data_IF_297944284639
#
_entry.id   IF_297944284639
#
_cell.length_a   1.000
_cell.length_b   1.000
_cell.length_c   1.000
_cell.angle_alpha   90.00
_cell.angle_beta   90.00
_cell.angle_gamma   90.00
#
_symmetry.space_group_name_H-M   'P 1'
#
loop_
_entity.id
_entity.type
_entity.pdbx_description
1 polymer ?
#
# COMPACT_ATOMS: atom_id res chain seq x y z
N UNK A 1 13.71 -8.93 -8.18
CA UNK A 1 12.24 -9.61 -9.23
C UNK A 1 11.37 -10.23 -8.14
N UNK A 2 11.53 -10.71 -6.98
CA UNK A 2 10.30 -10.85 -5.92
C UNK A 2 9.40 -11.91 -6.23
N UNK A 3 9.73 -13.13 -7.10
CA UNK A 3 9.03 -14.42 -6.67
C UNK A 3 8.56 -14.64 -5.56
N UNK A 4 7.71 -15.47 -4.83
CA UNK A 4 7.93 -16.17 -4.19
C UNK A 4 8.42 -17.79 -3.93
N UNK A 5 8.74 -17.80 -2.54
CA UNK A 5 9.66 -18.97 -3.03
C UNK A 5 8.64 -20.20 -3.72
N UNK A 6 7.74 -20.55 -3.74
CA UNK A 6 7.07 -21.74 -4.03
C UNK A 6 6.94 -21.50 -5.80
N UNK A 7 6.64 -20.08 -6.11
CA UNK A 7 7.33 -19.41 -7.67
C UNK A 7 8.46 -19.73 -7.68
N UNK A 8 9.75 -19.76 -7.36
CA UNK A 8 11.22 -20.04 -7.85
C UNK A 8 11.19 -21.34 -7.56
N UNK A 9 10.56 -22.47 -7.07
CA UNK A 9 10.35 -23.93 -6.77
C UNK A 9 9.73 -24.36 -8.00
N UNK A 10 8.71 -23.78 -8.87
CA UNK A 10 8.19 -24.25 -9.69
C UNK A 10 8.63 -23.76 -11.12
N UNK A 11 9.43 -22.71 -11.00
CA UNK A 11 10.19 -22.25 -12.22
C UNK A 11 11.89 -22.96 -12.49
N UNK A 12 12.29 -23.50 -11.45
CA UNK A 12 13.23 -24.19 -11.27
C UNK A 12 12.57 -25.78 -11.94
N UNK A 13 11.59 -25.86 -11.63
CA UNK A 13 11.15 -27.15 -12.14
C UNK A 13 11.06 -27.72 -14.13
N UNK A 14 10.12 -26.48 -14.39
CA UNK A 14 10.19 -25.90 -16.00
C UNK A 14 11.41 -26.04 -16.65
N UNK A 15 12.12 -25.84 -15.78
CA UNK A 15 13.88 -25.62 -16.71
C UNK A 15 14.13 -26.92 -17.37
N UNK A 16 13.67 -28.16 -17.48
CA UNK A 16 13.88 -29.59 -18.23
C UNK A 16 12.89 -29.83 -19.54
N UNK A 17 12.47 -29.12 -19.73
CA UNK A 17 11.21 -28.99 -20.93
C UNK A 17 10.99 -27.77 -21.79
N UNK A 18 12.23 -27.28 -22.11
CA UNK A 18 12.51 -25.92 -23.26
C UNK A 18 10.78 -25.48 -23.48
N UNK A 19 10.39 -25.98 -24.65
CA UNK A 19 9.18 -25.55 -25.11
C UNK A 19 7.67 -25.60 -24.13
N UNK A 20 7.59 -26.70 -23.44
CA UNK A 20 6.54 -26.32 -22.81
C UNK A 20 6.59 -25.08 -21.20
N UNK A 21 7.85 -24.85 -20.49
CA UNK A 21 8.19 -23.84 -20.02
C UNK A 21 7.71 -22.55 -20.15
N UNK A 22 7.48 -22.14 -21.42
CA UNK A 22 7.56 -20.64 -22.00
C UNK A 22 5.84 -19.97 -21.38
N UNK A 23 5.27 -20.98 -21.79
CA UNK A 23 4.19 -20.80 -21.58
C UNK A 23 3.55 -20.45 -20.32
N UNK A 24 4.10 -21.61 -19.44
CA UNK A 24 4.29 -21.65 -17.32
C UNK A 24 4.67 -20.79 -16.87
N UNK A 25 5.79 -20.37 -17.28
CA UNK A 25 6.94 -19.32 -17.12
C UNK A 25 5.95 -17.76 -17.15
N UNK A 26 5.22 -17.64 -18.28
CA UNK A 26 4.75 -16.52 -18.60
C UNK A 26 3.39 -16.21 -17.81
N UNK A 27 2.37 -17.96 -17.23
CA UNK A 27 1.02 -17.47 -16.16
C UNK A 27 1.57 -17.45 -14.68
N UNK A 28 2.98 -17.69 -15.04
CA UNK A 28 4.00 -17.21 -13.35
C UNK A 28 4.01 -15.99 -13.00
N UNK A 29 4.39 -15.28 -14.28
CA UNK A 29 4.94 -14.29 -13.95
C UNK A 29 3.92 -13.02 -13.86
N UNK A 30 2.64 -13.50 -14.84
CA UNK A 30 1.45 -12.80 -14.76
C UNK A 30 0.50 -12.69 -13.44
N UNK A 31 0.90 -13.91 -12.81
CA UNK A 31 0.02 -14.13 -11.44
C UNK A 31 0.63 -13.23 -10.40
N UNK A 32 2.07 -13.18 -10.32
CA UNK A 32 3.26 -12.60 -9.06
C UNK A 32 2.29 -11.10 -9.84
N UNK A 33 2.71 -10.54 -10.86
CA UNK A 33 2.28 -9.09 -11.28
C UNK A 33 0.57 -8.73 -10.75
N UNK A 34 -0.45 -9.45 -10.81
CA UNK A 34 -1.91 -9.45 -9.87
C UNK A 34 -1.45 -9.35 -8.78
N UNK A 35 -0.53 -10.12 -8.05
CA UNK A 35 0.11 -10.36 -6.78
C UNK A 35 0.62 -8.73 -6.25
N UNK A 36 1.61 -8.26 -6.96
CA UNK A 36 2.09 -7.07 -7.02
C UNK A 36 1.19 -5.77 -7.07
N UNK A 37 0.17 -6.05 -7.46
CA UNK A 37 -0.67 -4.81 -8.18
C UNK A 37 -1.40 -4.77 -6.88
N UNK A 38 -2.32 -5.66 -6.20
CA UNK A 38 -3.32 -6.04 -5.24
C UNK A 38 -2.35 -5.00 -4.11
N UNK A 39 -0.98 -5.37 -3.96
CA UNK A 39 0.26 -4.71 -2.90
C UNK A 39 0.25 -3.88 -2.82
N UNK A 40 0.25 -3.10 -4.55
CA UNK A 40 0.58 -1.41 -4.45
C UNK A 40 -0.84 -0.73 -4.23
N UNK A 41 -2.02 -1.40 -4.89
CA UNK A 41 -2.82 -0.60 -4.24
C UNK A 41 -3.24 0.00 -3.18
N UNK A 42 -2.96 -1.39 -2.56
CA UNK A 42 -3.27 -1.44 -0.06
C UNK A 42 -2.49 -0.34 -0.23
N UNK A 43 -1.23 -0.40 -0.38
CA UNK A 43 -0.29 0.49 0.29
C UNK A 43 0.21 1.84 -0.54
N UNK A 44 -0.50 1.74 -1.88
CA UNK A 44 -1.19 3.65 -2.22
C UNK A 44 -2.25 3.97 -1.42
N UNK A 45 -2.90 3.07 -1.27
CA UNK A 45 -4.39 3.76 -0.08
C UNK A 45 -4.03 4.41 1.21
N UNK A 46 -2.87 3.28 1.85
CA UNK A 46 -1.84 3.90 3.00
C UNK A 46 -1.23 4.83 2.72
N UNK A 47 -0.49 5.00 2.08
CA UNK A 47 -0.31 6.31 1.39
C UNK A 47 -0.65 7.55 1.21
N UNK A 48 -1.96 7.61 1.01
CA UNK A 48 -2.78 8.57 0.57
C UNK A 48 -3.23 8.97 1.77
N UNK A 49 -3.78 8.46 2.49
CA UNK A 49 -4.09 8.59 4.05
C UNK A 49 -3.14 9.15 4.88
N UNK A 50 -1.75 9.03 4.78
CA UNK A 50 -0.73 9.73 5.62
C UNK A 50 -0.76 10.78 4.57
N UNK A 51 -0.57 10.86 3.00
CA UNK A 51 -0.18 12.11 2.62
C UNK A 51 -1.29 12.82 2.98
N UNK A 52 -2.77 12.56 3.37
CA UNK A 52 -3.61 13.61 3.29
C UNK A 52 -3.27 14.19 5.39
N UNK A 53 -3.03 13.12 6.06
CA UNK A 53 -2.65 13.99 7.41
C UNK A 53 -1.45 14.55 7.47
N UNK A 54 -0.61 14.56 7.01
CA UNK A 54 0.66 14.80 7.00
C UNK A 54 0.62 16.15 6.65
N UNK A 55 0.00 16.56 5.19
CA UNK A 55 -0.72 18.30 5.00
C UNK A 55 -1.49 18.56 5.81
N UNK A 56 -2.26 18.05 6.75
CA UNK A 56 -3.03 19.28 7.54
C UNK A 56 -2.50 18.67 8.97
N UNK A 57 -0.94 18.25 9.34
CA UNK A 57 -0.24 18.33 10.65
C UNK A 57 0.70 19.36 10.28
N UNK A 58 0.32 20.73 11.28
CA UNK A 58 1.37 22.03 11.27
C UNK A 58 2.66 21.83 11.39
N UNK A 59 3.57 20.68 12.18
CA UNK A 59 4.76 20.44 12.03
C UNK A 59 5.74 21.00 13.31
N UNK A 60 4.88 21.39 14.03
CA UNK A 60 4.66 22.85 14.96
C UNK A 60 4.90 21.78 16.78
N UNK A 61 5.36 22.56 17.33
CA UNK A 61 5.25 22.32 19.36
C UNK A 61 3.72 21.95 19.59
N UNK A 62 2.76 22.20 18.79
CA UNK A 62 1.51 21.65 19.53
C UNK A 62 0.67 20.45 19.24
N UNK A 63 0.01 20.36 20.61
CA UNK A 63 -0.44 19.03 20.64
C UNK A 63 -1.49 18.40 19.75
N UNK A 64 -1.61 19.42 18.99
CA UNK A 64 -2.73 19.07 18.02
C UNK A 64 -1.80 18.11 16.70
N UNK A 65 -2.12 16.88 16.30
CA UNK A 65 -1.44 16.02 15.33
C UNK A 65 -2.59 14.92 15.15
N UNK A 66 -3.27 15.32 13.69
CA UNK A 66 -4.06 14.91 13.12
C UNK A 66 -3.45 13.20 12.72
N UNK A 67 -2.12 12.57 12.78
CA UNK A 67 -1.66 11.82 12.74
C UNK A 67 -1.80 10.83 13.87
N UNK A 68 -1.90 11.32 15.19
CA UNK A 68 -1.86 10.93 16.25
C UNK A 68 -3.03 10.76 16.52
N UNK A 69 -4.17 11.52 16.21
CA UNK A 69 -5.37 11.30 16.31
C UNK A 69 -6.44 9.80 15.59
N UNK A 70 -5.44 9.93 14.50
CA UNK A 70 -6.14 8.91 13.72
C UNK A 70 -5.80 7.21 14.60
N UNK A 71 -4.48 7.53 14.57
CA UNK A 71 -3.77 6.28 15.24
C UNK A 71 -4.12 5.79 16.72
N UNK A 72 -4.51 7.15 17.17
CA UNK A 72 -5.17 6.65 19.24
C UNK A 72 -7.00 5.99 19.03
N UNK A 73 -7.37 6.35 17.64
CA UNK A 73 -8.66 6.18 17.08
C UNK A 73 -9.75 7.16 17.80
N UNK A 74 -8.71 8.56 18.51
CA UNK A 74 -9.95 9.70 18.74
C UNK A 74 -10.60 10.60 17.99
N UNK A 75 -11.91 10.73 18.67
CA UNK A 75 -12.51 11.66 17.01
C UNK A 75 -11.29 12.84 16.92
N UNK A 76 -11.22 13.59 15.51
CA UNK A 76 -10.05 14.74 15.62
C UNK A 76 -10.92 15.93 16.28
N UNK A 77 -10.28 15.78 16.87
CA UNK A 77 -10.44 16.85 17.71
C UNK A 77 -11.09 18.61 17.72
N UNK A 78 -10.20 18.93 16.06
CA UNK A 78 -10.31 19.85 15.60
C UNK A 78 -11.20 20.25 14.20
N UNK A 79 -12.45 19.24 13.82
CA UNK A 79 -13.29 19.25 13.10
C UNK A 79 -14.78 20.21 14.15
N UNK A 80 -14.04 20.63 14.85
CA UNK A 80 -15.56 21.98 16.08
C UNK A 80 -14.58 23.19 15.27
N UNK A 81 -13.65 23.46 14.87
CA UNK A 81 -13.33 24.93 14.47
C UNK A 81 -13.66 25.22 13.22
N UNK A 82 -13.97 24.74 12.14
CA UNK A 82 -14.00 25.12 10.88
C UNK A 82 -15.35 25.33 10.09
N UNK A 83 -16.46 24.67 11.39
CA UNK A 83 -17.85 25.32 11.02
C UNK A 83 -18.01 26.89 11.53
N UNK A 84 -17.14 28.01 11.99
CA UNK A 84 -17.08 29.15 13.05
C UNK A 84 -16.83 30.10 11.93
N UNK A 85 -16.13 29.63 11.27
CA UNK A 85 -15.66 31.36 10.09
C UNK A 85 -16.15 31.36 8.68
N UNK A 86 -17.25 30.78 8.32
CA UNK A 86 -18.01 31.18 7.28
C UNK A 86 -19.07 32.41 7.89
N UNK A 87 -18.43 33.57 7.81
CA UNK A 87 -19.33 34.94 7.67
C UNK A 87 -18.96 35.80 6.47
#
# INVERSE_FOLDING_TARGET
>A
MGFSMAQIRELLGLWQNKRRASATVKAIAEQRIQELDARIASLSGMRDTLLYLSRHCEGDDRPECPILDEISGEPPKHRAAVRATRH
#
